data_IF_047496793912
#
_entry.id   IF_047496793912
#
_cell.length_a   1.000
_cell.length_b   1.000
_cell.length_c   1.000
_cell.angle_alpha   90.00
_cell.angle_beta   90.00
_cell.angle_gamma   90.00
#
_symmetry.space_group_name_H-M   'P 1'
#
loop_
_entity.id
_entity.type
_entity.pdbx_description
1 polymer ?
#
# COMPACT_ATOMS: atom_id res chain seq x y z
N UNK A 1 -8.50 15.00 20.61
CA UNK A 1 -7.59 14.17 21.00
C UNK A 1 -7.49 12.85 20.28
N UNK A 2 -6.16 12.53 19.92
CA UNK A 2 -6.01 11.07 19.33
C UNK A 2 -6.15 10.07 19.84
N UNK A 3 -6.63 9.06 19.01
CA UNK A 3 -7.03 7.66 19.50
C UNK A 3 -6.33 6.53 19.33
N UNK A 4 -5.44 5.56 20.30
CA UNK A 4 -5.19 4.43 19.61
C UNK A 4 -6.04 3.82 18.94
N UNK A 5 -5.54 3.16 17.86
CA UNK A 5 -6.06 2.12 17.15
C UNK A 5 -6.13 0.96 17.31
N UNK A 6 -6.72 -0.04 18.12
CA UNK A 6 -7.04 -1.15 18.62
C UNK A 6 -7.67 -2.11 17.63
N UNK A 7 -7.95 -3.24 17.04
CA UNK A 7 -8.02 -4.22 16.32
C UNK A 7 -9.30 -4.66 16.88
N UNK A 8 -9.42 -5.17 18.04
CA UNK A 8 -10.68 -5.52 18.79
C UNK A 8 -11.31 -4.48 18.75
N UNK A 9 -11.57 -3.63 19.62
CA UNK A 9 -12.37 -2.26 19.12
C UNK A 9 -12.46 -1.64 18.32
N UNK A 10 -11.71 -2.01 16.93
CA UNK A 10 -12.38 -1.35 15.35
C UNK A 10 -13.29 -2.47 14.64
N UNK A 11 -13.05 -3.77 15.58
CA UNK A 11 -13.63 -5.28 14.49
C UNK A 11 -14.93 -5.20 15.39
N UNK A 12 -15.13 -4.62 16.75
CA UNK A 12 -16.45 -4.42 17.63
C UNK A 12 -17.39 -3.55 16.67
N UNK A 13 -16.65 -2.19 16.83
CA UNK A 13 -17.07 -1.12 16.23
C UNK A 13 -17.75 -1.32 14.62
N UNK A 14 -17.14 -1.77 13.76
CA UNK A 14 -17.54 -2.95 12.41
C UNK A 14 -18.75 -3.79 12.40
N UNK A 15 -18.12 -4.75 13.23
CA UNK A 15 -19.62 -5.55 13.59
C UNK A 15 -20.99 -5.10 13.82
N UNK A 16 -20.90 -3.89 15.07
CA UNK A 16 -21.95 -2.71 15.38
C UNK A 16 -22.38 -2.09 14.27
N UNK A 17 -21.85 -1.31 13.14
CA UNK A 17 -22.51 -0.62 12.37
C UNK A 17 -22.81 -1.30 11.29
N UNK A 18 -22.68 -3.17 10.85
CA UNK A 18 -23.15 -3.50 10.26
C UNK A 18 -21.94 -3.77 9.04
N UNK A 19 -22.23 -4.25 7.82
CA UNK A 19 -21.57 -4.25 6.47
C UNK A 19 -21.09 -3.11 5.58
N UNK A 20 -20.09 -2.49 5.36
CA UNK A 20 -19.94 -1.32 4.47
C UNK A 20 -19.34 -1.57 3.32
N UNK A 21 -20.20 -2.56 2.32
CA UNK A 21 -19.89 -3.04 1.00
C UNK A 21 -21.16 -2.98 0.58
N UNK A 22 -20.64 -2.44 -0.89
CA UNK A 22 -21.69 -2.26 -1.70
C UNK A 22 -21.44 -3.41 -3.04
N UNK A 23 -20.53 -4.21 -2.79
CA UNK A 23 -20.37 -5.68 -3.55
C UNK A 23 -18.75 -5.74 -3.56
N UNK A 24 -18.09 -6.80 -3.90
CA UNK A 24 -16.79 -6.88 -4.38
C UNK A 24 -16.29 -7.76 -4.95
N UNK A 25 -15.80 -7.21 -6.36
CA UNK A 25 -15.51 -8.18 -7.51
C UNK A 25 -14.11 -8.95 -7.91
N UNK A 26 -13.65 -10.16 -8.09
CA UNK A 26 -12.23 -10.49 -8.06
C UNK A 26 -12.21 -9.51 -9.18
N UNK A 27 -10.87 -8.94 -9.43
CA UNK A 27 -9.69 -9.00 -10.64
C UNK A 27 -9.26 -10.24 -11.35
N UNK A 28 -9.51 -10.27 -13.07
CA UNK A 28 -8.52 -11.33 -13.94
C UNK A 28 -7.80 -10.47 -14.30
N UNK A 29 -6.55 -10.88 -14.14
CA UNK A 29 -5.22 -11.21 -14.74
C UNK A 29 -4.89 -12.05 -15.58
N UNK A 30 -4.98 -11.56 -17.20
CA UNK A 30 -4.29 -12.46 -18.38
C UNK A 30 -3.16 -12.37 -18.52
N UNK A 31 -2.20 -13.11 -18.87
CA UNK A 31 -0.73 -13.10 -19.73
C UNK A 31 -0.01 -13.01 -18.78
N UNK A 32 -0.59 -13.65 -17.31
CA UNK A 32 0.83 -13.65 -16.61
C UNK A 32 1.25 -15.20 -16.31
N UNK A 33 0.53 -16.31 -17.30
CA UNK A 33 0.81 -17.94 -16.66
C UNK A 33 -0.16 -18.06 -15.50
N UNK A 34 0.33 -18.94 -14.68
CA UNK A 34 0.21 -19.60 -13.19
C UNK A 34 0.47 -19.01 -12.34
N UNK A 35 1.38 -17.57 -12.61
CA UNK A 35 1.28 -16.75 -11.18
C UNK A 35 0.15 -16.11 -10.70
N UNK A 36 0.27 -15.67 -9.24
CA UNK A 36 -0.78 -14.85 -8.62
C UNK A 36 -0.47 -13.30 -9.16
N UNK A 37 -1.44 -12.43 -9.11
CA UNK A 37 -1.32 -11.30 -9.17
C UNK A 37 -2.26 -10.48 -7.88
N UNK A 38 -1.79 -9.73 -6.99
CA UNK A 38 -2.27 -9.16 -6.05
C UNK A 38 -1.46 -7.92 -5.41
N UNK A 39 -1.75 -7.44 -4.42
CA UNK A 39 -0.89 -5.88 -3.97
C UNK A 39 -0.76 -5.20 -5.18
N UNK A 40 -1.97 -4.68 -5.63
CA UNK A 40 -2.14 -3.87 -7.03
C UNK A 40 -1.76 -1.96 -6.52
N UNK A 41 -1.25 -1.46 -7.60
CA UNK A 41 -1.66 0.21 -7.20
C UNK A 41 -3.19 0.11 -7.42
N UNK A 42 -3.68 1.59 -7.57
CA UNK A 42 -4.86 2.35 -8.09
C UNK A 42 -4.64 2.48 -9.40
N UNK A 43 -5.69 2.44 -10.21
CA UNK A 43 -5.61 2.74 -11.88
C UNK A 43 -5.46 4.02 -12.27
N UNK A 44 -4.58 4.32 -12.55
CA UNK A 44 -3.86 5.32 -13.19
C UNK A 44 -3.83 5.78 -14.56
N UNK A 45 -3.58 6.89 -14.92
CA UNK A 45 -3.52 7.49 -16.54
C UNK A 45 -1.78 7.18 -16.52
N UNK A 46 -1.31 6.54 -17.78
CA UNK A 46 -0.42 6.65 -17.96
C UNK A 46 0.17 6.93 -19.12
N UNK A 47 1.70 7.70 -18.76
CA UNK A 47 2.04 8.67 -20.08
C UNK A 47 2.34 7.87 -21.44
N UNK A 48 1.49 8.51 -22.17
CA UNK A 48 1.11 7.96 -23.87
C UNK A 48 0.61 6.99 -24.03
N UNK A 49 -0.37 6.40 -23.00
CA UNK A 49 -2.18 5.64 -23.35
C UNK A 49 -3.37 6.79 -22.43
N UNK A 50 -3.12 7.87 -23.19
CA UNK A 50 -4.37 8.64 -22.67
C UNK A 50 -5.40 8.20 -22.79
N UNK A 51 -6.58 8.33 -21.85
CA UNK A 51 -7.83 7.69 -21.62
C UNK A 51 -7.75 6.24 -20.97
N UNK A 52 -6.78 5.49 -21.29
CA UNK A 52 -6.67 3.89 -20.66
C UNK A 52 -6.56 4.00 -19.25
N UNK A 53 -7.17 3.42 -18.47
CA UNK A 53 -6.55 3.03 -17.04
C UNK A 53 -5.74 1.74 -16.75
N UNK A 54 -4.31 2.14 -16.63
CA UNK A 54 -3.07 1.55 -16.04
C UNK A 54 -3.44 0.87 -14.77
N UNK A 55 -2.96 -0.46 -14.39
CA UNK A 55 -2.44 -0.71 -12.83
C UNK A 55 -0.88 -1.28 -13.43
N UNK A 56 -0.25 -0.96 -11.58
CA UNK A 56 0.71 -1.67 -11.59
C UNK A 56 0.41 -2.27 -10.55
N UNK A 57 0.99 -4.13 -10.88
CA UNK A 57 0.61 -5.33 -9.41
C UNK A 57 1.94 -6.02 -9.81
N UNK A 58 1.74 -6.51 -8.80
CA UNK A 58 3.01 -7.90 -8.01
C UNK A 58 2.90 -8.99 -8.50
N UNK A 59 3.63 -9.62 -9.40
CA UNK A 59 3.27 -11.09 -10.19
C UNK A 59 4.40 -11.90 -9.50
N UNK A 60 3.70 -12.91 -8.99
CA UNK A 60 4.97 -13.77 -8.64
C UNK A 60 4.06 -15.36 -8.45
N UNK A 61 4.86 -16.20 -8.20
CA UNK A 61 4.62 -17.42 -8.11
C UNK A 61 3.93 -18.06 -6.46
N UNK A 62 3.67 -18.99 -5.91
CA UNK A 62 3.17 -19.38 -4.68
C UNK A 62 4.34 -20.02 -3.80
N UNK A 63 5.23 -20.00 -4.21
CA UNK A 63 6.40 -20.85 -3.80
C UNK A 63 7.92 -19.55 -3.76
N UNK A 64 7.46 -18.67 -4.38
CA UNK A 64 8.68 -17.98 -3.97
C UNK A 64 8.63 -16.20 -3.43
N UNK A 65 9.40 -15.95 -3.19
CA UNK A 65 8.95 -14.20 -2.79
C UNK A 65 9.80 -13.24 -3.73
N UNK A 66 10.07 -13.72 -5.26
CA UNK A 66 10.78 -12.92 -5.92
C UNK A 66 9.61 -12.50 -6.91
N UNK A 67 9.23 -11.32 -7.16
CA UNK A 67 8.10 -10.69 -7.52
C UNK A 67 8.40 -10.16 -8.66
N UNK A 68 7.49 -9.65 -9.51
CA UNK A 68 7.53 -8.91 -10.99
C UNK A 68 6.53 -8.09 -10.82
N UNK A 69 7.07 -6.59 -11.21
CA UNK A 69 5.89 -5.62 -10.96
C UNK A 69 5.66 -5.28 -12.51
N UNK A 70 4.14 -5.36 -13.13
CA UNK A 70 3.96 -5.84 -14.45
C UNK A 70 2.95 -4.87 -14.36
N UNK A 71 2.77 -3.97 -15.68
CA UNK A 71 1.73 -3.11 -15.55
C UNK A 71 0.35 -3.17 -16.36
N UNK A 72 -0.62 -3.24 -16.19
CA UNK A 72 -1.57 -3.84 -16.68
C UNK A 72 -2.61 -2.74 -17.42
N UNK A 73 -3.52 -2.73 -18.27
CA UNK A 73 -4.81 -1.77 -18.97
C UNK A 73 -5.74 -2.69 -18.88
N UNK A 74 -6.94 -2.37 -18.67
CA UNK A 74 -8.36 -2.67 -17.93
C UNK A 74 -8.67 -3.19 -20.28
N UNK A 75 -9.32 -4.75 -20.28
CA UNK A 75 -9.86 -4.97 -21.50
C UNK A 75 -11.34 -5.64 -21.31
N UNK A 76 -11.86 -5.51 -22.56
CA UNK A 76 -12.94 -6.63 -22.33
C UNK A 76 -12.15 -8.22 -21.52
N UNK A 77 -13.41 -8.35 -20.26
CA UNK A 77 -12.92 -9.94 -19.14
C UNK A 77 -11.93 -9.51 -18.63
N UNK A 78 -11.36 -8.47 -18.27
CA UNK A 78 -10.04 -8.64 -17.34
C UNK A 78 -8.84 -7.40 -17.87
N UNK A 79 -7.68 -7.92 -17.28
CA UNK A 79 -6.18 -7.09 -16.94
C UNK A 79 -5.63 -8.18 -17.93
N UNK A 80 -4.94 -6.80 -19.09
CA UNK A 80 -3.56 -7.23 -19.51
C UNK A 80 -2.54 -6.87 -19.70
N UNK A 81 -1.30 -6.96 -19.98
CA UNK A 81 -0.12 -6.96 -19.19
C UNK A 81 0.14 -5.49 -20.84
N UNK A 82 0.55 -4.49 -20.44
CA UNK A 82 0.61 -3.30 -21.46
C UNK A 82 1.85 -3.68 -22.62
N UNK A 83 2.02 -3.94 -23.79
CA UNK A 83 2.80 -4.49 -24.52
C UNK A 83 3.92 -3.13 -24.36
N UNK A 84 5.13 -4.19 -24.18
CA UNK A 84 6.37 -2.74 -24.26
C UNK A 84 6.90 -2.34 -23.28
N UNK A 85 5.86 -2.32 -22.02
CA UNK A 85 6.44 -1.71 -20.79
C UNK A 85 7.04 -2.16 -20.17
N UNK A 86 7.99 -1.34 -19.06
CA UNK A 86 9.14 -2.26 -18.20
C UNK A 86 9.00 -3.22 -17.44
N UNK A 87 9.10 -4.14 -16.70
CA UNK A 87 9.05 -4.96 -15.73
C UNK A 87 10.10 -4.64 -14.60
N UNK A 88 9.62 -4.30 -13.86
CA UNK A 88 10.73 -3.94 -12.27
C UNK A 88 10.64 -5.04 -11.26
N UNK A 89 11.49 -5.81 -10.72
CA UNK A 89 12.16 -6.28 -9.93
C UNK A 89 12.08 -5.78 -8.34
N UNK A 90 10.34 -5.43 -8.13
CA UNK A 90 10.18 -4.87 -7.09
C UNK A 90 8.61 -5.57 -6.26
N UNK A 91 8.55 -5.50 -5.21
CA UNK A 91 7.17 -5.94 -4.78
C UNK A 91 5.92 -4.38 -4.48
N UNK A 92 4.81 -4.86 -4.01
CA UNK A 92 3.50 -3.84 -3.45
C UNK A 92 4.15 -2.55 -4.08
N UNK A 93 3.27 -2.42 -5.79
CA UNK A 93 3.56 -1.15 -6.53
C UNK A 93 2.47 -0.33 -5.80
N UNK A 94 2.76 1.12 -6.08
CA UNK A 94 2.30 1.94 -5.64
C UNK A 94 2.26 3.35 -6.81
N UNK A 95 1.64 3.82 -6.48
CA UNK A 95 1.67 5.23 -8.02
C UNK A 95 1.20 6.59 -6.99
N UNK A 96 1.92 7.36 -7.17
CA UNK A 96 1.01 9.05 -6.68
C UNK A 96 1.73 10.06 -7.65
N UNK A 97 1.09 11.29 -7.79
CA UNK A 97 1.65 12.42 -8.78
C UNK A 97 1.64 13.56 -7.60
N UNK A 98 2.82 14.29 -8.10
CA UNK A 98 2.94 15.01 -7.62
C UNK A 98 3.87 16.53 -8.78
N UNK A 99 3.45 17.63 -8.24
CA UNK A 99 3.64 18.88 -9.54
C UNK A 99 3.02 18.25 -11.00
N UNK A 100 2.20 17.27 -10.72
CA UNK A 100 1.95 16.92 -12.11
C UNK A 100 2.49 15.69 -12.74
N UNK A 101 3.52 15.79 -11.85
CA UNK A 101 4.37 14.53 -12.74
C UNK A 101 3.83 12.50 -11.56
N UNK A 102 3.92 11.58 -12.62
CA UNK A 102 3.65 10.74 -12.26
C UNK A 102 4.89 10.05 -11.48
N UNK A 103 5.09 9.04 -10.82
CA UNK A 103 5.78 8.66 -9.49
C UNK A 103 5.05 7.07 -9.50
N UNK A 104 6.14 6.35 -9.36
CA UNK A 104 5.64 4.95 -8.84
C UNK A 104 7.19 4.69 -7.94
N UNK A 105 6.01 4.30 -7.10
CA UNK A 105 6.90 3.00 -5.54
C UNK A 105 7.13 1.65 -5.56
N UNK A 106 7.65 1.00 -5.38
CA UNK A 106 7.86 -0.52 -5.24
C UNK A 106 8.97 -0.90 -3.75
N UNK A 107 8.72 -1.84 -3.51
CA UNK A 107 9.63 -2.63 -2.36
C UNK A 107 10.62 -3.44 -2.83
N UNK A 108 12.06 -2.87 -2.89
CA UNK A 108 13.17 -3.97 -3.58
C UNK A 108 13.23 -4.49 -2.18
N UNK A 109 13.55 -5.91 -2.74
CA UNK A 109 13.67 -7.11 -1.84
C UNK A 109 15.57 -7.32 -2.50
N UNK A 110 15.85 -7.92 -1.37
CA UNK A 110 17.70 -8.30 -1.46
C UNK A 110 17.63 -9.90 -0.81
N UNK A 111 18.04 -10.44 -1.43
CA UNK A 111 18.11 -11.93 -0.72
C UNK A 111 19.32 -11.97 0.22
N UNK A 112 19.54 -12.50 1.32
CA UNK A 112 20.94 -12.86 1.95
C UNK A 112 22.07 -13.00 1.11
N UNK A 113 23.03 -12.55 1.54
CA UNK A 113 24.56 -12.71 0.70
C UNK A 113 24.68 -14.35 0.64
N UNK A 114 25.03 -15.28 -0.15
CA UNK A 114 25.59 -16.21 -0.60
C UNK A 114 25.75 -17.30 0.44
N UNK A 115 25.78 -18.24 1.41
CA UNK A 115 26.28 -18.43 2.63
C UNK A 115 26.01 -17.80 3.55
N UNK A 116 25.17 -16.81 3.96
CA UNK A 116 24.94 -16.39 5.10
C UNK A 116 23.39 -17.51 5.10
N UNK A 117 23.27 -18.46 5.54
CA UNK A 117 21.97 -19.26 6.40
C UNK A 117 21.61 -18.95 7.49
N UNK A 118 21.46 -17.43 8.11
CA UNK A 118 21.16 -16.97 8.97
C UNK A 118 20.38 -15.41 8.82
N UNK A 119 20.95 -14.91 7.41
CA UNK A 119 20.40 -13.59 7.06
C UNK A 119 19.24 -13.69 6.53
N UNK A 120 18.40 -12.28 6.88
CA UNK A 120 17.07 -11.90 6.62
C UNK A 120 16.98 -11.50 5.53
N UNK A 121 15.81 -11.62 4.78
CA UNK A 121 15.93 -10.80 3.63
C UNK A 121 15.41 -9.27 4.25
N UNK A 122 16.24 -8.35 3.07
CA UNK A 122 16.63 -7.10 3.08
C UNK A 122 15.44 -6.20 2.15
N UNK A 123 14.66 -5.27 2.90
CA UNK A 123 14.06 -4.65 2.00
C UNK A 123 14.04 -3.05 2.08
N UNK A 124 13.57 -2.07 1.36
CA UNK A 124 13.32 -0.99 1.19
C UNK A 124 12.58 -0.29 0.26
N UNK A 125 11.91 0.84 0.25
CA UNK A 125 11.20 1.48 -0.83
C UNK A 125 11.94 1.63 -1.41
N UNK A 126 11.60 1.76 -3.01
CA UNK A 126 12.74 2.52 -4.30
C UNK A 126 11.19 3.50 -4.89
N UNK A 127 11.08 4.87 -5.42
CA UNK A 127 10.47 5.55 -6.15
C UNK A 127 11.32 5.95 -7.25
N UNK A 128 10.73 5.93 -8.27
CA UNK A 128 10.72 6.04 -9.82
C UNK A 128 10.09 6.96 -10.30
N UNK A 129 10.31 8.19 -10.99
CA UNK A 129 9.49 9.30 -11.90
C UNK A 129 8.81 8.22 -13.22
N UNK A 130 7.69 8.30 -13.41
CA UNK A 130 7.06 7.28 -14.45
C UNK A 130 6.97 8.62 -15.74
N UNK A 131 7.90 8.78 -16.42
CA UNK A 131 7.87 9.92 -17.89
C UNK A 131 7.28 9.27 -18.67
N UNK A 132 7.28 7.48 -18.71
CA UNK A 132 6.90 6.79 -20.11
C UNK A 132 7.06 5.02 -19.08
N UNK A 133 6.33 4.30 -19.80
CA UNK A 133 5.83 3.32 -19.30
C UNK A 133 6.95 1.69 -19.42
N UNK A 134 7.87 2.50 -20.48
CA UNK A 134 9.04 1.58 -20.83
C UNK A 134 10.35 1.86 -20.12
N UNK A 135 10.49 2.99 -19.54
CA UNK A 135 11.67 3.11 -18.98
C UNK A 135 11.30 4.46 -17.98
N UNK A 136 11.77 3.97 -16.47
CA UNK A 136 11.24 4.59 -15.41
C UNK A 136 12.60 4.89 -14.89
N UNK A 137 12.45 6.50 -14.34
CA UNK A 137 13.73 7.05 -14.01
C UNK A 137 14.06 7.10 -12.18
N UNK A 138 15.02 6.22 -11.92
CA UNK A 138 15.24 6.30 -10.59
C UNK A 138 15.50 7.60 -9.96
N UNK A 139 14.20 7.92 -8.81
CA UNK A 139 14.76 9.48 -7.78
C UNK A 139 15.03 8.73 -6.45
N UNK A 140 14.91 7.87 -6.19
CA UNK A 140 14.96 7.73 -4.45
C UNK A 140 15.05 6.41 -4.16
N UNK A 141 16.11 6.13 -3.28
CA UNK A 141 16.57 4.41 -2.73
C UNK A 141 16.30 4.63 -1.16
N UNK A 142 14.80 4.20 -0.73
CA UNK A 142 15.13 4.22 0.83
C UNK A 142 15.62 3.61 1.77
N UNK A 143 16.04 3.72 2.98
CA UNK A 143 16.89 3.47 3.68
C UNK A 143 16.44 1.47 3.89
N UNK A 144 17.36 0.84 3.72
CA UNK A 144 17.29 -0.75 4.62
C UNK A 144 16.89 -1.18 5.73
N UNK A 145 15.43 -2.61 5.73
CA UNK A 145 14.76 -2.32 6.45
C UNK A 145 13.41 -1.81 6.69
N UNK A 146 13.12 -0.43 6.08
CA UNK A 146 12.10 0.40 5.75
C UNK A 146 11.32 0.03 4.33
N UNK A 147 10.23 -0.14 4.60
CA UNK A 147 8.75 0.29 3.48
C UNK A 147 7.65 0.41 3.41
N UNK A 148 6.58 0.63 2.69
CA UNK A 148 5.63 1.74 2.60
C UNK A 148 5.82 2.70 2.79
N UNK A 149 6.56 3.48 2.02
CA UNK A 149 6.63 5.12 2.26
C UNK A 149 5.85 5.44 1.07
N UNK A 150 5.04 6.89 1.96
CA UNK A 150 3.62 6.82 0.71
C UNK A 150 3.78 8.89 0.86
N UNK A 151 3.65 9.28 -0.38
CA UNK A 151 3.50 10.53 -0.11
C UNK A 151 2.76 11.43 -0.83
N UNK A 152 2.29 12.54 -0.17
CA UNK A 152 1.30 13.76 -1.08
C UNK A 152 1.40 15.03 -0.82
N UNK A 153 0.87 15.84 -2.22
CA UNK A 153 1.67 17.15 -2.34
C UNK A 153 0.30 18.03 -1.68
N UNK A 154 1.03 18.82 -0.63
CA UNK A 154 0.65 19.88 0.42
C UNK A 154 0.19 21.07 -0.65
N UNK A 155 -1.24 21.69 -0.28
CA UNK A 155 -1.47 22.70 -0.73
C UNK A 155 -0.19 24.15 -1.13
N UNK A 156 0.51 23.96 -0.24
CA UNK A 156 1.73 24.97 -0.58
C UNK A 156 3.20 24.45 -1.58
N UNK A 157 3.00 23.63 -2.23
CA UNK A 157 3.52 22.89 -2.83
C UNK A 157 4.27 21.79 -2.53
N UNK A 158 4.62 22.00 -1.12
CA UNK A 158 5.57 20.54 -0.76
C UNK A 158 5.07 19.19 -0.22
N UNK A 159 5.74 18.31 -0.13
CA UNK A 159 5.15 17.04 -0.16
C UNK A 159 5.45 16.42 1.33
N UNK A 160 4.33 15.62 1.54
CA UNK A 160 3.93 15.47 2.40
C UNK A 160 4.62 13.98 2.31
N UNK A 161 5.48 13.08 3.28
CA UNK A 161 6.04 11.70 2.94
C UNK A 161 5.88 11.10 4.57
N UNK A 162 4.83 10.38 4.40
CA UNK A 162 4.59 9.71 5.10
C UNK A 162 5.42 7.80 5.68
N UNK A 163 6.16 7.56 6.51
CA UNK A 163 7.41 6.52 6.44
C UNK A 163 6.59 5.38 7.31
N UNK A 164 7.06 4.45 7.61
CA UNK A 164 6.99 2.90 8.58
C UNK A 164 8.64 2.53 8.92
N UNK A 165 9.02 2.86 10.15
CA UNK A 165 9.78 2.82 10.60
C UNK A 165 9.52 1.63 11.28
N UNK A 166 10.47 0.60 11.63
CA UNK A 166 10.99 -0.71 11.62
C UNK A 166 11.70 -1.25 12.62
N UNK A 167 11.71 -2.57 13.43
CA UNK A 167 12.50 -2.39 14.59
C UNK A 167 12.80 -1.86 16.01
N UNK A 168 13.69 -2.60 16.35
CA UNK A 168 13.43 -1.54 17.65
C UNK A 168 12.38 -1.18 18.45
N UNK A 169 12.41 0.37 19.20
CA UNK A 169 11.29 1.18 19.66
C UNK A 169 9.92 0.49 18.40
N UNK A 170 10.32 0.51 17.40
CA UNK A 170 9.09 0.33 16.14
C UNK A 170 8.26 -0.52 16.11
N UNK A 171 8.99 -1.56 16.61
CA UNK A 171 8.35 -2.55 16.49
C UNK A 171 8.36 -3.61 14.79
N UNK A 172 6.95 -3.79 14.41
CA UNK A 172 6.99 -4.37 13.08
C UNK A 172 6.57 -3.59 12.20
N UNK A 173 6.49 -1.90 13.00
CA UNK A 173 5.61 -0.68 11.84
C UNK A 173 4.89 -0.16 12.36
N UNK A 174 5.63 1.30 12.64
CA UNK A 174 4.62 2.74 12.86
C UNK A 174 4.93 3.29 12.05
N UNK A 175 4.15 4.19 12.05
CA UNK A 175 3.73 6.01 11.14
C UNK A 175 4.93 6.78 11.53
N UNK A 176 5.19 7.38 10.67
CA UNK A 176 6.10 8.95 10.97
C UNK A 176 5.99 9.49 9.80
N UNK A 177 5.69 11.07 9.95
CA UNK A 177 5.35 12.19 9.22
C UNK A 177 6.33 13.35 8.81
N UNK A 178 7.43 13.35 7.55
CA UNK A 178 7.82 14.18 7.29
C UNK A 178 7.61 15.27 6.53
N UNK A 179 8.04 16.31 5.94
CA UNK A 179 7.58 17.59 4.81
C UNK A 179 9.04 18.01 4.21
N UNK A 180 8.91 17.42 2.81
CA UNK A 180 10.16 17.86 1.98
C UNK A 180 9.83 18.45 1.20
N UNK A 181 10.57 19.62 0.42
CA UNK A 181 9.85 20.66 -0.73
C UNK A 181 10.17 20.16 -2.32
N UNK A 182 10.40 18.86 -2.52
CA UNK A 182 10.18 18.05 -3.32
C UNK A 182 10.58 16.64 -3.06
N UNK A 183 9.87 15.56 -4.25
CA UNK A 183 10.38 14.43 -3.74
C UNK A 183 11.86 13.82 -4.36
N UNK A 184 12.63 14.73 -5.11
CA UNK A 184 13.63 14.71 -5.49
C UNK A 184 14.60 14.93 -4.68
N UNK A 185 14.19 15.96 -3.39
CA UNK A 185 15.14 16.57 -2.55
C UNK A 185 15.24 15.54 -1.38
N UNK A 186 14.49 14.37 -1.24
CA UNK A 186 14.34 13.61 -0.17
C UNK A 186 15.42 12.69 0.07
N UNK A 187 15.88 12.91 1.60
CA UNK A 187 16.89 11.81 1.90
C UNK A 187 16.75 11.02 2.34
N UNK A 188 17.60 10.06 2.44
CA UNK A 188 17.49 8.72 3.41
C UNK A 188 17.61 9.29 4.62
N UNK A 189 17.59 10.34 5.77
CA UNK A 189 18.22 11.21 6.80
C UNK A 189 16.80 11.61 6.95
N UNK A 190 16.07 12.53 5.80
CA UNK A 190 14.69 12.52 6.43
C UNK A 190 13.46 11.57 6.85
N UNK A 191 13.95 10.66 6.06
CA UNK A 191 12.93 9.10 6.41
C UNK A 191 13.11 8.72 7.82
N UNK A 192 14.50 8.44 7.76
CA UNK A 192 14.87 7.76 9.18
C UNK A 192 14.37 8.58 10.84
N UNK A 193 14.48 10.09 10.42
CA UNK A 193 14.35 11.17 11.49
C UNK A 193 12.75 11.66 11.54
N UNK A 194 11.78 10.98 10.52
CA UNK A 194 10.59 11.40 10.39
C UNK A 194 9.88 10.99 11.79
N UNK A 195 9.65 12.37 12.22
CA UNK A 195 8.59 12.53 13.73
C UNK A 195 7.42 10.85 13.76
N UNK A 196 7.37 10.31 14.70
CA UNK A 196 6.33 8.87 15.00
C UNK A 196 5.22 9.88 14.94
N UNK A 197 3.75 9.17 14.99
CA UNK A 197 2.22 9.02 15.50
C UNK A 197 2.55 8.31 16.71
N UNK A 198 2.98 8.68 17.73
CA UNK A 198 2.99 8.01 18.80
C UNK A 198 1.77 8.06 19.59
N UNK A 199 1.52 6.33 19.69
CA UNK A 199 0.39 5.73 20.81
C UNK A 199 -1.04 5.39 19.81
N UNK A 200 -0.20 5.41 18.01
CA UNK A 200 -1.32 5.02 17.22
C UNK A 200 -1.86 3.43 17.14
N UNK A 201 -0.59 2.64 17.67
CA UNK A 201 -0.89 1.08 17.81
C UNK A 201 -0.31 0.59 18.98
N UNK A 202 -1.54 -0.15 19.43
CA UNK A 202 -0.86 -1.20 20.58
C UNK A 202 0.90 -1.57 20.23
N UNK A 203 1.09 -1.87 21.22
CA UNK A 203 3.09 -2.24 21.07
C UNK A 203 2.64 -4.11 20.40
N UNK A 204 1.75 -4.81 20.52
CA UNK A 204 1.65 -6.20 19.74
C UNK A 204 1.03 -5.89 18.33
N UNK A 205 0.26 -4.45 18.05
CA UNK A 205 -0.01 -4.31 16.74
C UNK A 205 1.28 -3.50 15.95
N UNK A 206 0.80 -3.32 14.70
CA UNK A 206 1.94 -2.73 13.70
C UNK A 206 0.60 -2.43 12.46
N UNK A 207 1.38 -1.39 11.76
CA UNK A 207 0.45 -0.75 10.44
C UNK A 207 1.73 -0.06 9.47
N UNK A 208 0.44 0.33 8.46
CA UNK A 208 1.31 1.11 7.59
C UNK A 208 0.30 1.96 6.70
N UNK A 209 0.71 3.32 5.55
CA UNK A 209 0.05 4.20 5.44
C UNK A 209 0.29 3.09 3.60
N UNK A 210 -1.27 3.28 2.86
CA UNK A 210 -1.35 2.36 1.81
C UNK A 210 -1.35 3.89 0.85
N UNK A 211 -1.68 4.92 0.84
CA UNK A 211 -2.42 5.98 0.05
C UNK A 211 -2.71 7.00 1.31
N UNK A 212 -2.08 7.99 0.45
CA UNK A 212 -2.43 9.65 1.04
C UNK A 212 -3.33 10.43 0.15
N UNK A 213 -4.45 10.66 0.41
CA UNK A 213 -5.11 12.16 -0.20
C UNK A 213 -5.10 13.25 0.65
N UNK A 214 -4.81 14.23 -0.22
CA UNK A 214 -4.05 15.50 0.50
C UNK A 214 -5.54 16.40 0.69
N UNK A 215 -5.74 16.91 1.75
CA UNK A 215 -7.23 17.55 2.09
C UNK A 215 -7.01 19.36 1.68
N UNK A 216 -8.12 19.85 1.31
CA UNK A 216 -7.58 21.33 0.98
C UNK A 216 -6.82 22.04 1.87
N UNK A 217 -6.92 21.94 3.61
CA UNK A 217 -5.98 22.59 4.80
C UNK A 217 -4.90 21.47 4.94
N UNK A 218 -4.62 20.45 4.23
CA UNK A 218 -3.49 19.98 4.00
C UNK A 218 -3.35 19.36 5.27
N UNK A 219 -4.36 18.77 5.91
CA UNK A 219 -4.64 17.19 6.43
C UNK A 219 -4.51 15.99 5.40
N UNK A 220 -3.85 14.64 6.03
CA UNK A 220 -3.87 13.58 5.18
C UNK A 220 -4.82 12.54 5.23
N UNK A 221 -5.65 12.66 4.50
CA UNK A 221 -6.75 11.30 4.67
C UNK A 221 -6.39 10.19 3.83
N UNK A 222 -6.17 9.06 4.92
CA UNK A 222 -5.09 8.33 4.65
C UNK A 222 -5.75 7.09 4.39
N UNK A 223 -5.44 6.09 3.24
CA UNK A 223 -6.27 4.59 3.84
C UNK A 223 -4.63 3.97 3.77
N UNK A 224 -5.09 3.10 4.84
CA UNK A 224 -4.03 2.40 5.70
C UNK A 224 -4.45 0.98 6.27
N UNK A 225 -3.11 0.02 6.44
CA UNK A 225 -3.72 -0.66 7.12
C UNK A 225 -2.92 -1.31 8.60
N UNK A 226 -4.00 -1.92 9.48
CA UNK A 226 -3.61 -2.36 11.09
C UNK A 226 -3.33 -3.57 11.03
N UNK A 227 -2.28 -4.51 11.60
CA UNK A 227 -2.28 -5.95 12.00
C UNK A 227 -1.80 -6.73 12.73
N UNK A 228 -1.74 -7.71 13.42
CA UNK A 228 -1.46 -8.61 14.29
C UNK A 228 -1.43 -9.98 13.48
N UNK A 229 -0.54 -11.02 14.79
CA UNK A 229 -0.58 -11.90 14.70
C UNK A 229 -1.55 -12.42 15.37
N UNK A 230 -2.33 -13.90 15.69
CA UNK A 230 -3.31 -14.77 16.21
C UNK A 230 -2.13 -15.76 17.33
N UNK A 231 -2.86 -16.53 18.16
CA UNK A 231 -2.07 -17.40 19.16
C UNK A 231 -0.76 -18.37 17.97
N UNK A 232 -1.48 -18.79 16.95
CA UNK A 232 -0.95 -19.64 16.15
C UNK A 232 -0.09 -19.12 15.02
N UNK A 233 0.31 -17.84 14.80
CA UNK A 233 0.87 -17.22 14.52
C UNK A 233 0.39 -16.96 12.69
N UNK A 234 -0.64 -17.28 12.75
CA UNK A 234 -1.81 -16.53 11.55
C UNK A 234 -1.65 -15.17 11.25
N UNK A 235 -1.60 -14.20 10.61
CA UNK A 235 -1.48 -13.11 9.96
C UNK A 235 -2.97 -12.69 9.96
N UNK A 236 -3.03 -11.56 10.57
CA UNK A 236 -4.16 -11.01 10.07
C UNK A 236 -4.47 -9.15 10.11
N UNK A 237 -4.47 -9.00 9.07
CA UNK A 237 -4.43 -7.33 8.14
C UNK A 237 -6.07 -6.94 7.86
N UNK A 238 -6.16 -5.57 8.28
CA UNK A 238 -7.43 -5.19 8.22
C UNK A 238 -6.96 -3.60 7.23
N UNK A 239 -7.66 -3.24 6.44
CA UNK A 239 -7.76 -1.91 5.92
C UNK A 239 -8.36 -1.20 6.49
N UNK A 240 -7.44 0.21 7.20
CA UNK A 240 -8.47 1.37 8.15
C UNK A 240 -8.57 2.39 7.44
N UNK A 241 -9.20 3.47 7.45
CA UNK A 241 -8.79 4.59 7.03
C UNK A 241 -8.67 5.99 8.45
N UNK A 242 -8.20 6.98 8.32
CA UNK A 242 -8.04 8.02 9.38
C UNK A 242 -7.18 9.51 8.33
N UNK A 243 -7.67 10.40 9.43
CA UNK A 243 -6.86 11.82 8.98
C UNK A 243 -5.61 11.74 9.90
N UNK A 244 -4.63 12.55 8.74
CA UNK A 244 -3.28 12.76 9.84
C UNK A 244 -3.44 14.44 9.89
N UNK A 245 -2.96 14.78 10.84
CA UNK A 245 -2.24 16.29 10.43
C UNK A 245 -1.10 16.57 10.47
N UNK A 246 0.09 16.51 9.56
CA UNK A 246 1.72 16.23 9.50
C UNK A 246 1.89 17.77 10.02
N UNK A 247 1.26 18.09 10.26
CA UNK A 247 2.29 19.73 11.55
C UNK A 247 1.97 18.81 13.02
N UNK A 248 0.46 19.10 13.45
CA UNK A 248 0.89 18.85 14.78
C UNK A 248 1.13 17.45 15.13
N UNK A 249 1.41 16.53 14.43
CA UNK A 249 1.11 15.15 14.44
C UNK A 249 0.16 14.22 15.22
N UNK A 250 -0.80 14.30 14.90
CA UNK A 250 -2.12 14.09 15.77
C UNK A 250 -2.84 13.34 14.07
N UNK A 251 -4.07 12.66 14.69
CA UNK A 251 -5.11 12.00 14.32
C UNK A 251 -6.19 11.84 14.66
N UNK A 252 -7.11 11.33 13.43
CA UNK A 252 -8.14 11.51 14.12
C UNK A 252 -8.49 9.83 14.25
N UNK A 253 -9.66 9.62 14.50
CA UNK A 253 -9.95 8.10 15.64
C UNK A 253 -9.69 7.30 13.98
N UNK A 254 -9.17 6.34 13.88
CA UNK A 254 -8.80 5.36 13.10
C UNK A 254 -10.68 4.64 12.80
N UNK A 255 -11.06 4.10 11.81
CA UNK A 255 -12.25 3.30 11.31
C UNK A 255 -11.61 2.18 10.52
N UNK A 256 -12.38 0.86 10.84
CA UNK A 256 -11.81 -0.45 10.20
C UNK A 256 -13.09 -0.67 9.07
N UNK A 257 -12.30 -0.55 7.40
CA UNK A 257 -13.33 -0.74 6.26
C UNK A 257 -14.19 -1.30 5.79
N UNK A 258 -13.40 -3.03 6.39
CA UNK A 258 -14.16 -4.11 5.64
C UNK A 258 -12.92 -5.43 6.93
N UNK A 259 -13.46 -6.28 6.97
CA UNK A 259 -12.48 -7.63 7.52
C UNK A 259 -12.85 -9.07 6.27
N UNK A 260 -11.79 -9.69 5.82
CA UNK A 260 -11.52 -10.76 5.26
C UNK A 260 -13.18 -11.66 5.28
N UNK A 261 -13.80 -11.65 6.53
CA UNK A 261 -15.10 -12.20 6.59
C UNK A 261 -16.05 -11.28 5.42
N UNK A 262 -15.90 -10.28 5.42
CA UNK A 262 -17.10 -9.82 4.25
C UNK A 262 -16.76 -9.49 3.02
N UNK A 263 -15.43 -10.66 2.52
CA UNK A 263 -15.49 -11.01 0.90
C UNK A 263 -15.70 -12.33 0.98
N UNK A 264 -16.08 -13.01 -0.40
CA UNK A 264 -15.96 -14.18 -1.29
C UNK A 264 -15.03 -14.61 -0.68
N UNK A 265 -15.15 -16.13 -0.39
CA UNK A 265 -14.04 -17.07 -0.27
C UNK A 265 -13.47 -17.15 -0.97
N UNK A 266 -11.87 -17.37 -0.96
CA UNK A 266 -10.70 -17.33 -1.79
C UNK A 266 -9.51 -17.92 -1.76
N UNK A 267 -8.62 -17.86 -2.13
CA UNK A 267 -7.30 -18.55 -2.13
C UNK A 267 -6.41 -17.28 -1.07
N UNK A 268 -5.72 -18.31 -0.73
CA UNK A 268 -4.19 -17.71 0.08
C UNK A 268 -2.99 -18.29 -0.55
N UNK A 269 -1.90 -17.88 -0.51
CA UNK A 269 -1.03 -17.96 -0.36
C UNK A 269 0.13 -19.06 0.45
N UNK A 270 -0.31 -18.93 1.43
CA UNK A 270 -0.04 -19.93 2.84
C UNK A 270 -0.98 -19.87 3.70
N UNK A 271 -0.94 -20.85 4.23
CA UNK A 271 -2.37 -20.83 5.63
C UNK A 271 -2.45 -19.47 6.57
N UNK A 272 -0.96 -19.15 7.31
CA UNK A 272 -0.84 -17.84 7.89
C UNK A 272 -1.12 -16.53 7.16
N UNK A 273 -1.64 -16.39 5.98
CA UNK A 273 -1.92 -15.31 5.14
C UNK A 273 -3.48 -14.93 4.59
N UNK A 274 -4.28 -16.27 4.85
CA UNK A 274 -5.53 -16.60 4.50
C UNK A 274 -6.43 -15.07 5.40
N UNK A 275 -5.65 -14.57 6.44
CA UNK A 275 -7.11 -13.38 6.86
C UNK A 275 -5.95 -12.30 6.73
N UNK A 276 -5.03 -11.83 5.45
CA UNK A 276 -4.61 -10.74 4.79
C UNK A 276 -5.13 -10.20 4.32
N UNK A 277 -5.43 -9.06 4.60
CA UNK A 277 -6.82 -7.80 3.45
C UNK A 277 -5.42 -6.93 3.29
N UNK A 278 -5.02 -6.73 2.19
CA UNK A 278 -3.38 -5.24 1.88
C UNK A 278 -4.16 -4.55 1.05
N UNK A 279 -4.32 -3.27 1.70
CA UNK A 279 -5.35 -2.59 0.71
C UNK A 279 -4.08 -2.22 -0.39
N UNK A 280 -4.65 -1.69 -1.86
CA UNK A 280 -3.08 -1.55 -2.51
C UNK A 280 -3.50 0.21 -3.06
N UNK A 281 -5.01 0.23 -3.15
CA UNK A 281 -5.35 2.14 -2.90
C UNK A 281 -7.10 1.94 -2.92
N UNK A 282 -7.24 3.50 -3.01
CA UNK A 282 -8.54 3.73 -3.03
C UNK A 282 -8.90 4.71 -4.41
N UNK A 283 -9.93 4.11 -4.74
CA UNK A 283 -10.40 5.17 -5.75
C UNK A 283 -12.30 5.38 -5.58
N UNK A 284 -11.95 7.38 -5.99
CA UNK A 284 -13.07 7.54 -5.95
C UNK A 284 -13.70 8.23 -7.05
N UNK A 285 -14.41 7.56 -7.55
CA UNK A 285 -15.22 7.70 -9.08
C UNK A 285 -16.76 8.11 -9.20
N UNK A 286 -17.55 8.61 -9.85
CA UNK A 286 -18.65 8.94 -10.03
C UNK A 286 -19.69 9.05 -8.58
N UNK A 287 -18.78 9.18 -7.71
CA UNK A 287 -19.69 9.83 -6.44
C UNK A 287 -19.74 8.36 -5.55
N UNK A 288 -18.66 7.20 -6.14
CA UNK A 288 -18.48 6.19 -5.31
C UNK A 288 -17.15 6.01 -4.89
N UNK A 289 -17.15 5.21 -3.65
CA UNK A 289 -15.55 4.83 -3.01
C UNK A 289 -15.71 3.23 -3.34
N UNK A 290 -14.07 3.29 -4.00
CA UNK A 290 -13.95 1.70 -3.85
C UNK A 290 -12.07 1.20 -3.25
N UNK A 291 -12.16 0.41 -2.65
CA UNK A 291 -10.80 0.01 -2.28
C UNK A 291 -10.19 -1.48 -2.76
N UNK A 292 -9.04 -1.28 -3.69
CA UNK A 292 -8.43 -2.24 -4.56
C UNK A 292 -7.27 -3.19 -3.17
N UNK A 293 -7.49 -4.26 -2.89
CA UNK A 293 -6.71 -4.67 -2.05
C UNK A 293 -6.19 -5.99 -2.58
N UNK A 294 -5.00 -6.49 -1.95
CA UNK A 294 -4.56 -7.77 -2.06
C UNK A 294 -5.28 -8.79 -1.28
N UNK A 295 -5.19 -10.09 -1.38
CA UNK A 295 -6.20 -11.18 -0.17
C UNK A 295 -5.80 -12.10 -0.41
N UNK A 296 -4.94 -12.49 1.04
CA UNK A 296 -4.26 -13.73 1.36
C UNK A 296 -3.05 -14.28 0.60
N UNK A 297 -2.42 -12.68 -0.01
CA UNK A 297 -1.22 -12.56 -1.31
C UNK A 297 -1.38 -13.60 -2.34
N UNK A 298 -2.45 -13.84 -3.00
CA UNK A 298 -2.84 -14.45 -3.66
C UNK A 298 -3.73 -13.97 -4.83
N UNK A 299 -4.58 -13.32 -4.33
CA UNK A 299 -6.17 -12.61 -5.02
C UNK A 299 -5.69 -10.75 -5.19
N UNK A 300 -6.46 -10.43 -6.11
CA UNK A 300 -6.74 -9.05 -6.28
C UNK A 300 -8.52 -8.64 -6.52
N UNK A 301 -8.79 -8.00 -5.44
CA UNK A 301 -10.11 -7.54 -5.14
C UNK A 301 -10.51 -6.57 -5.29
N UNK A 302 -11.56 -6.02 -6.20
CA UNK A 302 -12.31 -4.43 -6.33
C UNK A 302 -13.54 -4.24 -5.35
N UNK A 303 -13.45 -3.79 -4.39
CA UNK A 303 -14.17 -3.68 -2.54
C UNK A 303 -14.93 -2.12 -3.03
N UNK A 304 -16.19 -2.32 -3.25
CA UNK A 304 -17.44 -0.68 -3.56
C UNK A 304 -17.52 -1.07 -1.67
N UNK A 305 -17.51 0.36 -1.41
CA UNK A 305 -17.87 0.17 0.06
C UNK A 305 -19.10 1.45 -0.26
N UNK A 306 -20.25 1.47 0.74
CA UNK A 306 -21.26 2.11 0.97
C UNK A 306 -21.23 3.67 1.12
N UNK A 307 -21.09 4.45 0.88
CA UNK A 307 -21.20 5.92 1.38
C UNK A 307 -21.42 6.39 2.56
#
# INVERSE_FOLDING_TARGET
MSSTAQIDRLLADLRAAGPRLDGATRLVFEGVGERDVYNVSVPFEAPGLPGSRVLAGRVETRDSEQSTVVFFTEEEGGWRPVPGAARLDLQDPFVFTVHGRLYLGGVEIQAPDVGDLMGELRYRTIVLRCDDLTELVPVFDGPWGMKDLRFGELPDGRVAVVTRPQGGADGRGRIGVTVVDAVESLTVADVERAPRLEGLFLPEEWGGVNQVDVLDDGRLDVLAHIARFDDQGGRHYYPITFEIDPVALSWTAPQMLFERGDLPDGESKRPDLRDVVFPGGRERRDGRTSVICGVGDAETWWVSLVD
#
